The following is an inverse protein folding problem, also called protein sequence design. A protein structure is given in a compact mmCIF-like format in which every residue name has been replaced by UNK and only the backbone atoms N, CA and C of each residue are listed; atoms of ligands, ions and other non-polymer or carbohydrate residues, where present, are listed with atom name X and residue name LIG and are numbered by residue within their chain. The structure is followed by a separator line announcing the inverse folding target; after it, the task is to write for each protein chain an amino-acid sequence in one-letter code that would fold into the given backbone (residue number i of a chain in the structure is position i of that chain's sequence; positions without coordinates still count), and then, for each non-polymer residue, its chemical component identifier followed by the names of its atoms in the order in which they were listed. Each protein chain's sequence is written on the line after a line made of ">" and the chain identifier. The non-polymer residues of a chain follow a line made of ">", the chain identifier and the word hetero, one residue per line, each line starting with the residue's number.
data_IF_822668112349
#
_entry.id   IF_822668112349
#
_cell.length_a   1.000
_cell.length_b   1.000
_cell.length_c   1.000
_cell.angle_alpha   90.00
_cell.angle_beta   90.00
_cell.angle_gamma   90.00
#
_symmetry.space_group_name_H-M   'P 1'
#
loop_
_entity.id
_entity.type
_entity.pdbx_description
1 polymer ?
#
# COMPACT_ATOMS: atom_id res chain seq x y z
N UNK A 1 27.86 18.38 1.89
CA UNK A 1 28.21 17.36 2.39
C UNK A 1 27.32 16.40 2.61
N UNK A 2 27.00 15.01 1.68
CA UNK A 2 26.34 14.18 1.78
C UNK A 2 26.63 13.49 2.73
N UNK A 3 26.34 13.15 4.30
CA UNK A 3 26.58 11.98 5.41
C UNK A 3 26.21 10.69 4.61
N UNK A 4 26.99 9.95 4.65
CA UNK A 4 27.03 7.92 4.33
C UNK A 4 26.54 7.58 5.55
N UNK A 5 25.31 7.31 5.68
CA UNK A 5 24.94 6.36 6.92
C UNK A 5 24.71 4.73 6.56
N UNK A 6 25.17 4.18 5.50
CA UNK A 6 25.41 3.01 5.24
C UNK A 6 26.11 1.90 6.18
N UNK A 7 27.12 2.66 7.01
CA UNK A 7 28.02 2.00 8.27
C UNK A 7 27.02 2.00 9.40
N UNK A 8 25.77 2.37 9.55
CA UNK A 8 24.76 1.92 10.39
C UNK A 8 23.79 1.16 10.22
N UNK A 9 23.70 -0.02 8.98
CA UNK A 9 22.54 -0.36 8.78
C UNK A 9 23.25 -1.90 9.27
N UNK A 10 22.44 -2.63 9.20
CA UNK A 10 22.28 -4.23 9.98
C UNK A 10 22.87 -5.00 8.50
N UNK A 11 23.26 -6.04 9.22
CA UNK A 11 23.79 -7.04 7.72
C UNK A 11 22.29 -7.65 6.94
N UNK A 12 20.90 -7.78 8.07
CA UNK A 12 19.46 -7.97 7.26
C UNK A 12 19.44 -6.59 6.16
N UNK A 13 19.46 -5.73 6.74
CA UNK A 13 19.04 -4.35 5.49
C UNK A 13 19.94 -3.90 4.62
N UNK A 14 21.29 -4.83 4.83
CA UNK A 14 22.19 -4.55 3.46
C UNK A 14 21.80 -5.31 2.12
N UNK A 15 21.22 -6.26 2.63
CA UNK A 15 20.33 -7.43 1.36
C UNK A 15 18.87 -6.90 0.91
N UNK A 16 18.51 -5.75 1.43
CA UNK A 16 17.11 -5.37 0.79
C UNK A 16 17.30 -4.89 -0.30
N UNK A 17 16.48 -4.93 -1.33
CA UNK A 17 16.70 -4.36 -2.46
C UNK A 17 14.92 -3.69 -2.96
N UNK A 18 14.87 -2.68 -3.63
CA UNK A 18 14.10 -2.64 -4.34
C UNK A 18 13.11 -3.39 -4.99
N UNK A 19 11.84 -3.08 -4.96
CA UNK A 19 10.96 -3.94 -6.03
C UNK A 19 11.01 -3.34 -7.40
N UNK A 20 11.28 -3.78 -8.38
CA UNK A 20 11.78 -3.64 -10.14
C UNK A 20 10.05 -3.52 -10.15
N UNK A 21 9.13 -4.65 -9.68
CA UNK A 21 7.90 -3.90 -10.43
C UNK A 21 7.10 -3.26 -10.46
N UNK A 22 7.55 -2.46 -8.42
CA UNK A 22 6.98 -1.33 -8.26
C UNK A 22 7.39 0.15 -9.25
N UNK A 23 9.09 -0.25 -9.39
CA UNK A 23 9.40 1.08 -10.37
C UNK A 23 8.92 0.54 -11.47
N UNK A 24 8.93 -0.17 -12.58
CA UNK A 24 7.45 -0.24 -13.87
C UNK A 24 6.47 0.18 -13.66
N UNK A 25 5.61 -0.41 -11.96
CA UNK A 25 4.08 0.10 -12.32
C UNK A 25 4.00 1.65 -11.91
N UNK A 26 5.36 2.58 -11.73
CA UNK A 26 5.11 3.96 -11.80
C UNK A 26 4.93 4.18 -13.17
N UNK A 27 5.68 3.49 -14.54
CA UNK A 27 6.10 4.04 -15.46
C UNK A 27 4.76 3.27 -16.05
N UNK A 28 3.96 2.55 -16.00
CA UNK A 28 2.15 2.48 -16.22
C UNK A 28 1.45 3.15 -15.45
N UNK A 29 1.93 4.11 -15.28
CA UNK A 29 0.44 5.03 -14.83
C UNK A 29 0.64 6.36 -15.45
N UNK A 30 1.77 6.18 -16.24
CA UNK A 30 1.77 7.78 -17.22
C UNK A 30 0.81 7.96 -18.50
N UNK A 31 0.48 9.17 -18.70
CA UNK A 31 -0.34 9.22 -20.21
C UNK A 31 -0.04 8.56 -21.10
N UNK A 32 -1.17 7.83 -21.53
CA UNK A 32 -0.75 7.39 -23.21
C UNK A 32 -0.27 5.77 -23.10
N UNK A 33 -0.22 5.33 -21.63
CA UNK A 33 0.05 4.08 -21.79
C UNK A 33 -1.16 3.05 -21.20
N UNK A 34 -1.08 1.81 -22.19
CA UNK A 34 -2.17 0.98 -21.66
C UNK A 34 -1.56 0.05 -20.81
N UNK A 35 -2.02 -0.07 -20.09
CA UNK A 35 -1.08 -1.34 -18.75
C UNK A 35 -1.83 -2.62 -18.76
N UNK A 36 -1.38 -3.45 -19.01
CA UNK A 36 -2.11 -4.97 -18.83
C UNK A 36 -1.61 -5.89 -17.97
N UNK A 37 0.45 -4.95 -17.15
CA UNK A 37 0.73 -5.65 -16.68
C UNK A 37 0.40 -5.92 -15.14
N UNK A 38 -0.32 -4.82 -15.03
CA UNK A 38 -1.36 -4.46 -13.71
C UNK A 38 -1.93 -5.75 -12.82
N UNK A 39 -1.90 -6.23 -11.11
CA UNK A 39 -1.97 -7.21 -11.00
C UNK A 39 -2.81 -6.40 -9.83
N UNK A 40 -3.28 -5.51 -9.76
CA UNK A 40 -4.03 -4.14 -8.80
C UNK A 40 -5.31 -4.56 -9.23
N UNK A 41 -6.47 -4.90 -8.22
CA UNK A 41 -7.96 -4.96 -8.65
C UNK A 41 -8.19 -3.49 -9.02
N UNK A 42 -9.44 -3.90 -9.56
CA UNK A 42 -10.47 -2.57 -9.91
C UNK A 42 -10.56 -1.97 -9.02
N UNK A 43 -10.30 -0.75 -8.84
CA UNK A 43 -11.12 0.15 -7.64
C UNK A 43 -12.53 0.01 -7.63
N UNK A 44 -13.34 0.18 -8.70
CA UNK A 44 -14.58 0.77 -9.00
C UNK A 44 -14.97 -1.19 -8.73
N UNK A 45 -14.56 -1.96 -8.53
CA UNK A 45 -14.95 -3.11 -8.09
C UNK A 45 -15.37 -3.11 -6.52
N UNK A 46 -14.48 -2.63 -5.76
CA UNK A 46 -14.76 -2.19 -4.24
C UNK A 46 -16.72 -2.18 -3.62
N UNK A 47 -16.69 -2.87 -3.04
CA UNK A 47 -17.92 -2.40 -2.58
C UNK A 47 -18.27 -1.57 -1.41
N UNK A 48 -18.09 -0.34 -1.68
CA UNK A 48 -17.54 1.12 -0.87
C UNK A 48 -18.73 1.29 0.22
N UNK A 49 -20.31 1.13 -0.18
CA UNK A 49 -21.60 0.91 0.50
C UNK A 49 -21.23 0.06 1.48
N UNK A 50 -21.32 -1.39 1.23
CA UNK A 50 -21.23 -2.24 2.42
C UNK A 50 -20.38 -2.13 3.64
N UNK A 51 -18.72 -1.25 2.92
CA UNK A 51 -17.68 -0.92 3.86
C UNK A 51 -17.84 0.27 4.94
N UNK A 52 -19.11 0.64 4.43
CA UNK A 52 -19.60 2.14 5.61
C UNK A 52 -20.18 1.37 6.23
N UNK A 53 -21.48 0.95 5.38
CA UNK A 53 -22.22 0.36 6.51
C UNK A 53 -21.52 -0.76 7.82
N UNK A 54 -20.50 -1.50 7.16
CA UNK A 54 -20.03 -2.23 8.79
C UNK A 54 -19.46 -1.45 9.35
N UNK A 55 -18.67 -0.37 8.68
CA UNK A 55 -17.80 0.74 9.78
C UNK A 55 -18.68 1.46 10.56
N UNK A 56 -19.71 1.82 10.69
CA UNK A 56 -20.91 2.60 11.36
C UNK A 56 -21.64 1.51 11.99
N UNK A 57 -21.55 0.10 12.03
CA UNK A 57 -22.27 -0.03 13.06
C UNK A 57 -21.06 -1.04 14.08
N UNK A 58 -19.73 -0.97 13.78
CA UNK A 58 -18.85 -1.73 14.23
C UNK A 58 -18.53 -0.07 15.12
N UNK A 59 -18.61 1.01 14.89
CA UNK A 59 -18.34 2.66 15.34
C UNK A 59 -19.74 2.31 16.52
N UNK A 60 -21.18 1.60 16.24
CA UNK A 60 -22.25 2.20 17.19
C UNK A 60 -21.75 0.56 18.13
N UNK A 61 -21.82 -0.22 17.70
CA UNK A 61 -21.92 -1.34 19.13
C UNK A 61 -20.52 -2.20 19.49
N UNK A 62 -19.74 -1.84 18.94
CA UNK A 62 -18.05 -2.45 19.25
C UNK A 62 -16.85 -1.60 18.87
N UNK A 63 -17.23 -0.01 19.31
CA UNK A 63 -15.72 0.97 19.53
C UNK A 63 -14.65 0.53 20.18
N UNK A 64 -15.05 0.33 21.50
CA UNK A 64 -14.13 0.17 22.59
C UNK A 64 -13.13 -1.23 22.52
N UNK A 65 -13.76 -2.26 21.35
CA UNK A 65 -13.02 -3.54 21.22
C UNK A 65 -12.07 -3.18 19.87
N UNK A 66 -12.63 -2.49 19.08
CA UNK A 66 -12.58 -1.81 17.88
C UNK A 66 -11.21 -1.14 17.57
N UNK A 67 -11.55 -0.38 18.74
CA UNK A 67 -9.83 0.73 18.70
C UNK A 67 -8.99 0.52 19.96
N UNK A 68 -9.27 -0.66 21.16
CA UNK A 68 -8.05 -0.90 21.39
C UNK A 68 -7.02 -1.97 21.03
N UNK A 69 -5.81 -1.64 21.66
CA UNK A 69 -4.70 -2.57 21.69
C UNK A 69 -5.30 -4.39 21.75
#
# INVERSE_FOLDING_TARGET
>A
MVVNYDRLFSSRSKNLKSSEIRELLKLTQSPGFISLAGGLPNPAAFPVEIIHECIEKVFKTHIHNALQY
#
